data_IF_784715320078
#
_entry.id   IF_784715320078
#
_cell.length_a   1.000
_cell.length_b   1.000
_cell.length_c   1.000
_cell.angle_alpha   90.00
_cell.angle_beta   90.00
_cell.angle_gamma   90.00
#
_symmetry.space_group_name_H-M   'P 1'
#
loop_
_entity.id
_entity.type
_entity.pdbx_description
1 polymer ?
#
# COMPACT_ATOMS: atom_id res chain seq x y z
N UNK A 1 -27.14 23.95 12.94
CA UNK A 1 -28.27 23.48 12.11
C UNK A 1 -28.60 23.38 11.06
N UNK A 2 -29.10 24.25 10.17
CA UNK A 2 -29.26 24.47 8.97
C UNK A 2 -28.02 24.32 7.93
N UNK A 3 -26.88 25.20 8.16
CA UNK A 3 -25.67 24.82 7.63
C UNK A 3 -25.44 22.99 7.64
N UNK A 4 -25.51 22.44 9.17
CA UNK A 4 -24.71 21.71 9.44
C UNK A 4 -25.69 19.95 8.58
N UNK A 5 -27.08 20.94 8.52
CA UNK A 5 -27.58 19.76 7.84
C UNK A 5 -27.60 19.85 6.29
N UNK A 6 -27.46 21.10 5.85
CA UNK A 6 -27.23 20.98 4.38
C UNK A 6 -25.09 20.52 4.09
N UNK A 7 -24.56 20.22 5.28
CA UNK A 7 -23.27 19.59 4.84
C UNK A 7 -23.61 18.28 5.07
N UNK A 8 -24.45 17.71 5.67
CA UNK A 8 -24.57 16.31 5.77
C UNK A 8 -25.47 15.95 4.86
N UNK A 9 -26.24 16.09 4.12
CA UNK A 9 -27.08 16.02 2.86
C UNK A 9 -25.75 15.92 2.04
N UNK A 10 -25.20 17.38 1.65
CA UNK A 10 -24.09 16.46 0.41
C UNK A 10 -23.34 15.47 0.45
N UNK A 11 -22.76 15.07 1.93
CA UNK A 11 -22.06 14.30 2.38
C UNK A 11 -22.88 12.85 1.93
N UNK A 12 -23.97 12.81 2.32
CA UNK A 12 -24.50 11.63 1.60
C UNK A 12 -24.94 11.22 0.53
N UNK A 13 -25.09 12.30 -0.35
CA UNK A 13 -25.28 12.53 -1.54
C UNK A 13 -23.79 12.22 -2.74
N UNK A 14 -22.93 12.59 -2.28
CA UNK A 14 -21.28 12.15 -2.79
C UNK A 14 -21.52 11.07 -2.43
N UNK A 15 -21.56 10.23 -0.96
CA UNK A 15 -21.16 8.86 -1.15
C UNK A 15 -22.10 8.42 -1.46
N UNK A 16 -23.33 8.38 -1.61
CA UNK A 16 -23.93 7.81 -2.77
C UNK A 16 -23.70 7.60 -4.09
N UNK A 17 -23.42 8.74 -4.29
CA UNK A 17 -22.68 8.46 -6.06
C UNK A 17 -21.30 7.49 -6.03
N UNK A 18 -20.47 8.31 -5.53
CA UNK A 18 -19.48 6.88 -4.89
C UNK A 18 -19.83 5.32 -5.05
N UNK A 19 -20.78 5.01 -4.66
CA UNK A 19 -21.35 3.60 -4.37
C UNK A 19 -22.16 3.19 -5.35
N UNK A 20 -22.99 3.99 -5.95
CA UNK A 20 -23.80 3.83 -7.48
C UNK A 20 -22.71 3.56 -8.74
N UNK A 21 -21.45 4.88 -8.56
CA UNK A 21 -20.20 4.60 -9.56
C UNK A 21 -19.74 3.05 -9.82
N UNK A 22 -19.34 2.64 -8.41
CA UNK A 22 -18.44 1.29 -8.46
C UNK A 22 -19.48 0.23 -8.03
N UNK A 23 -20.79 -0.15 -7.46
CA UNK A 23 -21.41 -1.06 -7.41
C UNK A 23 -22.46 -1.59 -8.23
N UNK A 24 -22.72 -0.34 -9.07
CA UNK A 24 -23.53 -0.52 -9.98
C UNK A 24 -23.26 -1.13 -11.63
N UNK A 25 -21.84 -0.75 -11.77
CA UNK A 25 -20.81 -1.37 -12.52
C UNK A 25 -20.35 -2.80 -12.24
N UNK A 26 -20.12 -3.24 -10.95
CA UNK A 26 -19.80 -4.58 -10.33
C UNK A 26 -20.83 -5.62 -9.80
N UNK A 27 -21.94 -5.17 -9.59
CA UNK A 27 -23.01 -5.82 -9.06
C UNK A 27 -24.16 -5.94 -9.83
N UNK A 28 -24.96 -6.53 -9.78
CA UNK A 28 -26.32 -6.53 -9.76
C UNK A 28 -27.16 -5.60 -8.67
N UNK A 29 -28.15 -4.70 -8.75
CA UNK A 29 -28.81 -3.70 -8.02
C UNK A 29 -29.36 -4.43 -7.03
N UNK A 30 -29.72 -5.73 -7.08
CA UNK A 30 -30.73 -6.55 -6.24
C UNK A 30 -30.01 -6.98 -4.98
N UNK A 31 -28.36 -6.82 -5.32
CA UNK A 31 -27.43 -7.42 -4.24
C UNK A 31 -26.83 -6.04 -3.29
N UNK A 32 -26.96 -5.02 -3.30
CA UNK A 32 -26.63 -3.99 -3.06
C UNK A 32 -27.63 -2.93 -2.70
N UNK A 33 -28.37 -2.46 -3.32
CA UNK A 33 -29.59 -1.38 -3.02
C UNK A 33 -30.45 -1.55 -1.69
N UNK A 34 -30.55 -2.92 -1.44
CA UNK A 34 -31.46 -3.32 -0.39
C UNK A 34 -30.44 -3.08 1.01
N UNK A 35 -29.32 -3.26 1.00
CA UNK A 35 -28.02 -2.56 2.42
C UNK A 35 -28.42 -1.22 2.76
N UNK A 36 -28.14 -1.37 4.29
CA UNK A 36 -27.65 -0.47 4.92
C UNK A 36 -27.10 0.65 4.61
N UNK A 37 -26.62 2.28 4.41
CA UNK A 37 -25.61 2.83 3.44
C UNK A 37 -24.30 2.38 3.79
N UNK A 38 -23.87 2.09 5.10
CA UNK A 38 -22.87 1.84 5.50
C UNK A 38 -21.95 0.75 5.09
N UNK A 39 -22.37 -0.17 4.47
CA UNK A 39 -22.71 -1.68 4.17
C UNK A 39 -22.67 -1.29 2.59
N UNK A 40 -23.13 -0.75 1.68
CA UNK A 40 -22.57 -0.03 0.33
C UNK A 40 -22.14 0.48 0.49
N UNK A 41 -21.09 1.72 0.98
CA UNK A 41 -20.02 2.43 1.08
C UNK A 41 -18.79 1.26 1.06
N UNK A 42 -18.80 0.32 2.68
CA UNK A 42 -18.28 -0.79 3.03
C UNK A 42 -17.96 -1.84 1.65
N UNK A 43 -18.55 -2.21 1.44
CA UNK A 43 -18.76 -2.79 -0.25
C UNK A 43 -18.02 -2.20 -1.17
N UNK A 44 -18.34 -1.14 -1.62
CA UNK A 44 -17.54 -0.02 -2.58
C UNK A 44 -16.22 -0.51 -2.47
N UNK A 45 -16.20 0.58 -1.14
CA UNK A 45 -14.45 0.15 -1.02
C UNK A 45 -13.52 -0.74 -1.44
N UNK A 46 -14.14 -2.11 -0.66
CA UNK A 46 -13.47 -3.19 -0.92
C UNK A 46 -13.10 -4.23 -1.87
N UNK A 47 -14.41 -3.69 -2.93
CA UNK A 47 -14.41 -4.18 -4.21
C UNK A 47 -13.77 -3.48 -5.01
N UNK A 48 -13.32 -1.72 -5.18
CA UNK A 48 -12.75 -0.72 -5.79
C UNK A 48 -10.97 -0.87 -5.03
N UNK A 49 -11.06 -0.74 -4.23
CA UNK A 49 -9.16 -1.54 -3.48
C UNK A 49 -9.17 -2.92 -3.87
N UNK A 50 -9.48 -3.77 -3.90
CA UNK A 50 -9.26 -5.16 -4.47
C UNK A 50 -8.85 -4.29 -5.89
N UNK A 51 -9.70 -4.34 -6.93
CA UNK A 51 -9.77 -4.06 -8.20
C UNK A 51 -8.39 -3.42 -8.55
N UNK A 52 -8.14 -2.00 -7.79
CA UNK A 52 -6.55 -1.18 -8.33
C UNK A 52 -5.58 -2.01 -7.72
N UNK A 53 -5.75 -2.87 -6.37
CA UNK A 53 -4.92 -3.59 -6.10
C UNK A 53 -4.13 -5.01 -6.99
N UNK A 54 -4.88 -5.50 -7.63
CA UNK A 54 -4.89 -6.56 -8.03
C UNK A 54 -4.39 -6.41 -9.87
N UNK A 55 -5.18 -5.00 -10.04
CA UNK A 55 -4.98 -4.81 -11.18
C UNK A 55 -3.69 -3.67 -11.52
N UNK A 56 -3.31 -3.26 -10.62
CA UNK A 56 -1.73 -2.29 -10.40
C UNK A 56 -0.66 -3.23 -10.01
N UNK A 57 -0.68 -4.35 -8.99
CA UNK A 57 -0.23 -5.69 -8.81
C UNK A 57 0.29 -6.51 -10.37
N UNK A 58 -0.85 -6.60 -11.29
CA UNK A 58 -0.58 -7.61 -11.90
C UNK A 58 0.28 -7.13 -13.16
N UNK A 59 -0.26 -5.90 -13.19
CA UNK A 59 1.03 -5.03 -14.27
C UNK A 59 2.14 -4.37 -13.78
N UNK A 60 2.43 -4.50 -12.50
CA UNK A 60 3.89 -4.21 -11.88
C UNK A 60 4.17 -5.52 -12.40
N UNK A 61 3.65 -6.46 -11.82
CA UNK A 61 4.62 -7.83 -12.01
C UNK A 61 4.94 -8.28 -13.51
N UNK A 62 4.03 -7.90 -14.67
CA UNK A 62 3.53 -8.14 -15.55
C UNK A 62 4.76 -7.30 -16.60
N UNK A 63 4.84 -5.76 -15.90
CA UNK A 63 6.03 -4.97 -16.74
C UNK A 63 7.53 -5.65 -16.01
N UNK A 64 7.64 -6.16 -14.50
CA UNK A 64 8.93 -6.41 -14.03
C UNK A 64 9.02 -7.69 -14.61
N UNK A 65 9.01 -8.70 -14.50
CA UNK A 65 8.87 -10.25 -14.76
C UNK A 65 9.30 -10.77 -16.01
N UNK A 66 7.63 -9.78 -16.65
CA UNK A 66 7.58 -10.56 -18.04
C UNK A 66 8.34 -9.72 -19.08
N UNK A 67 8.06 -8.27 -19.04
CA UNK A 67 8.45 -7.27 -20.38
C UNK A 67 10.05 -7.41 -19.65
N UNK A 68 10.71 -6.98 -18.28
CA UNK A 68 11.85 -6.74 -18.05
C UNK A 68 12.59 -7.65 -17.25
N UNK A 69 12.25 -9.02 -17.79
CA UNK A 69 12.89 -10.42 -17.78
C UNK A 69 14.21 -9.89 -16.04
N UNK A 70 13.38 -9.56 -14.97
CA UNK A 70 14.02 -9.64 -13.59
C UNK A 70 15.58 -9.11 -13.65
N UNK A 71 15.73 -7.44 -14.75
CA UNK A 71 16.94 -6.92 -14.96
C UNK A 71 16.88 -5.63 -13.89
N UNK A 72 15.37 -5.70 -13.09
CA UNK A 72 15.88 -4.65 -11.89
C UNK A 72 15.68 -5.42 -10.47
N UNK A 73 15.31 -6.71 -10.88
CA UNK A 73 15.57 -7.26 -9.17
C UNK A 73 16.03 -8.73 -9.75
N UNK A 74 16.96 -9.11 -9.54
CA UNK A 74 18.30 -10.21 -9.85
C UNK A 74 17.37 -11.76 -8.96
N UNK A 75 17.51 -12.71 -9.34
CA UNK A 75 16.90 -13.90 -9.15
C UNK A 75 17.22 -14.28 -7.58
N UNK A 76 16.31 -13.93 -6.98
CA UNK A 76 16.77 -14.30 -5.73
C UNK A 76 16.20 -13.06 -4.36
N UNK A 77 16.46 -11.50 -4.88
CA UNK A 77 16.12 -10.58 -4.68
C UNK A 77 14.48 -10.18 -4.49
N UNK A 78 13.96 -10.28 -5.62
CA UNK A 78 12.39 -10.30 -5.68
C UNK A 78 11.93 -11.40 -4.98
N UNK A 79 10.41 -10.83 -4.51
CA UNK A 79 9.75 -11.59 -3.70
C UNK A 79 9.13 -12.97 -4.95
N UNK A 80 8.75 -13.76 -4.36
CA UNK A 80 7.96 -14.96 -5.46
C UNK A 80 6.75 -14.15 -5.58
N UNK A 81 5.76 -14.45 -6.07
CA UNK A 81 4.74 -13.49 -6.52
C UNK A 81 3.25 -13.65 -5.72
N UNK A 82 3.56 -15.09 -5.08
CA UNK A 82 2.56 -15.62 -3.79
C UNK A 82 3.08 -14.55 -2.86
N UNK A 83 4.17 -14.45 -2.16
CA UNK A 83 4.62 -14.04 -1.48
C UNK A 83 4.37 -12.39 -1.25
N UNK A 84 4.22 -11.64 -2.40
CA UNK A 84 3.75 -10.44 -2.59
C UNK A 84 2.10 -10.26 -2.11
N UNK A 85 1.81 -11.43 -2.76
CA UNK A 85 0.45 -11.12 -3.05
C UNK A 85 -0.30 -11.48 -1.13
N UNK A 86 0.43 -12.58 -0.38
CA UNK A 86 -0.11 -13.02 0.91
C UNK A 86 0.66 -11.49 1.98
N UNK A 87 1.51 -10.71 1.71
CA UNK A 87 2.06 -9.58 2.06
C UNK A 87 0.73 -8.55 2.54
N UNK A 88 0.04 -8.41 1.30
CA UNK A 88 -1.08 -7.47 0.51
C UNK A 88 -2.06 -7.84 1.65
N UNK A 89 -3.04 -9.46 1.91
CA UNK A 89 -3.53 -9.68 2.37
C UNK A 89 -3.92 -8.95 3.59
N UNK A 90 -3.35 -8.84 4.62
CA UNK A 90 -3.61 -7.58 6.08
C UNK A 90 -4.37 -6.69 5.34
N UNK A 91 -3.92 -5.77 4.33
CA UNK A 91 -4.47 -4.60 3.85
C UNK A 91 -5.81 -4.58 3.18
N UNK A 92 -5.99 -5.60 2.45
CA UNK A 92 -7.33 -6.21 2.36
C UNK A 92 -8.45 -6.86 3.40
N UNK A 93 -7.70 -7.64 4.37
CA UNK A 93 -8.62 -8.07 5.43
C UNK A 93 -8.88 -6.63 6.57
N UNK A 94 -8.23 -6.24 6.41
CA UNK A 94 -7.98 -5.07 7.22
C UNK A 94 -9.65 -4.34 7.01
N UNK A 95 -10.11 -3.65 5.29
CA UNK A 95 -11.39 -3.45 5.16
C UNK A 95 -12.47 -4.21 5.77
N UNK A 96 -12.19 -5.30 5.87
CA UNK A 96 -13.35 -6.09 6.66
C UNK A 96 -13.75 -5.93 7.75
N UNK A 97 -12.81 -5.46 8.58
CA UNK A 97 -12.27 -5.08 10.21
C UNK A 97 -13.00 -3.46 10.41
N UNK A 98 -12.85 -2.72 9.79
CA UNK A 98 -12.42 -1.18 10.05
C UNK A 98 -12.96 -0.48 8.66
N UNK A 99 -14.53 0.34 9.17
CA UNK A 99 -14.32 1.29 8.11
C UNK A 99 -13.96 2.25 7.75
N UNK A 100 -12.43 2.01 6.65
CA UNK A 100 -11.71 2.89 6.03
C UNK A 100 -11.87 4.24 5.38
N UNK A 101 -11.97 5.90 5.32
CA UNK A 101 -12.29 6.39 4.07
C UNK A 101 -11.82 5.86 3.23
N UNK A 102 -12.37 6.36 1.78
CA UNK A 102 -11.92 5.64 0.44
C UNK A 102 -10.13 6.42 -0.17
N UNK A 103 -10.53 7.48 -0.29
CA UNK A 103 -9.23 8.22 -0.41
C UNK A 103 -8.07 8.11 0.05
N UNK A 104 -8.31 7.93 1.77
CA UNK A 104 -7.22 7.61 2.76
C UNK A 104 -6.49 6.14 2.00
N UNK A 105 -7.12 5.63 1.73
CA UNK A 105 -6.61 3.87 1.94
C UNK A 105 -6.26 3.75 0.42
N UNK A 106 -6.53 4.70 -0.59
CA UNK A 106 -6.33 4.68 -2.20
C UNK A 106 -5.19 5.54 -1.93
N UNK A 107 -4.42 6.65 -1.08
CA UNK A 107 -3.59 7.13 -1.09
C UNK A 107 -2.51 6.77 -0.28
N UNK A 108 -2.60 6.05 0.72
CA UNK A 108 -1.78 4.97 1.35
C UNK A 108 -1.53 3.89 0.33
N UNK A 109 -2.40 3.22 -0.48
CA UNK A 109 -1.75 2.06 -1.44
C UNK A 109 -0.97 2.64 -2.26
N UNK A 110 -1.07 3.66 -2.56
CA UNK A 110 -0.55 4.92 -3.96
C UNK A 110 1.09 4.76 -2.90
N UNK A 111 1.17 5.53 -1.93
CA UNK A 111 2.51 5.41 -1.05
C UNK A 111 3.41 4.52 -0.93
N UNK A 112 2.72 3.29 -0.74
CA UNK A 112 3.27 1.94 -0.56
C UNK A 112 3.44 1.69 -1.67
N UNK A 113 3.12 1.79 -3.04
CA UNK A 113 3.53 1.51 -4.06
C UNK A 113 5.09 2.35 -4.27
N UNK A 114 4.98 3.19 -4.02
CA UNK A 114 6.64 4.19 -4.23
C UNK A 114 7.21 3.99 -2.97
N UNK A 115 6.75 3.80 -2.08
CA UNK A 115 7.98 3.53 -1.31
C UNK A 115 8.53 2.27 -1.37
N UNK A 116 7.58 1.18 -1.88
CA UNK A 116 8.15 -0.39 -2.11
C UNK A 116 8.84 -0.26 -3.28
N UNK A 117 8.78 0.61 -4.43
CA UNK A 117 9.58 0.85 -5.53
C UNK A 117 10.85 1.28 -5.13
N UNK A 118 11.29 2.47 -4.17
CA UNK A 118 12.04 2.95 -3.65
C UNK A 118 13.26 2.28 -2.98
N UNK A 119 12.84 1.13 -2.23
CA UNK A 119 13.11 0.72 -1.42
C UNK A 119 13.98 -0.65 -2.17
N UNK A 120 13.37 -1.22 -3.02
CA UNK A 120 13.60 -2.24 -4.02
C UNK A 120 14.82 -2.07 -5.27
N UNK A 121 14.31 -0.67 -5.83
CA UNK A 121 15.36 0.11 -6.48
C UNK A 121 16.60 0.39 -5.80
N UNK A 122 17.32 0.09 -4.66
CA UNK A 122 18.30 0.57 -3.71
C UNK A 122 18.13 1.63 -3.60
N UNK A 123 16.96 2.56 -3.94
CA UNK A 123 17.40 4.51 -3.14
C UNK A 123 17.24 4.23 -1.67
N UNK A 124 18.21 4.63 -1.55
CA UNK A 124 18.78 5.01 -0.17
C UNK A 124 18.68 6.61 0.09
N UNK A 125 17.52 7.31 0.49
CA UNK A 125 17.20 8.44 0.50
C UNK A 125 18.16 9.58 1.61
N UNK A 126 18.67 8.74 2.92
CA UNK A 126 19.29 8.93 3.59
C UNK A 126 18.84 10.39 4.70
N UNK A 127 17.15 9.91 4.46
CA UNK A 127 16.29 11.24 5.07
C UNK A 127 15.71 9.96 6.71
N UNK A 128 15.77 10.81 7.83
CA UNK A 128 15.87 10.06 8.93
C UNK A 128 13.76 10.89 9.05
N UNK A 129 12.75 9.72 9.51
CA UNK A 129 12.71 8.43 10.12
C UNK A 129 12.30 7.57 8.75
N UNK A 130 12.57 7.39 7.50
CA UNK A 130 11.74 7.26 6.12
C UNK A 130 13.04 5.76 6.37
N UNK A 131 12.11 4.52 6.25
CA UNK A 131 12.35 3.24 5.84
C UNK A 131 13.00 2.99 4.45
N UNK A 132 14.56 3.53 4.21
CA UNK A 132 14.83 3.42 2.92
C UNK A 132 15.41 2.23 2.30
N UNK A 133 15.97 1.77 1.55
CA UNK A 133 16.62 0.79 0.74
C UNK A 133 17.75 0.07 2.11
N UNK A 134 18.79 0.63 2.39
CA UNK A 134 19.47 0.28 3.07
C UNK A 134 19.15 -0.63 4.53
N UNK A 135 18.02 0.18 5.07
CA UNK A 135 17.79 -0.26 6.39
C UNK A 135 16.82 -1.29 6.05
N UNK A 136 15.97 -1.40 4.91
CA UNK A 136 15.22 -2.84 4.48
C UNK A 136 16.16 -3.66 4.17
N UNK A 137 17.21 -3.86 3.52
CA UNK A 137 18.61 -4.72 2.99
C UNK A 137 18.92 -5.45 4.67
N UNK A 138 18.89 -4.07 5.94
CA UNK A 138 19.30 -4.92 6.94
C UNK A 138 18.52 -5.85 7.59
N UNK A 139 16.78 -5.41 7.36
CA UNK A 139 15.95 -6.61 7.74
C UNK A 139 15.97 -7.76 7.24
N UNK A 140 15.85 -7.49 5.85
CA UNK A 140 15.90 -9.33 5.19
C UNK A 140 17.42 -9.63 5.08
N UNK A 141 18.28 -9.35 6.00
CA UNK A 141 19.63 -9.99 5.71
C UNK A 141 19.71 -10.56 7.43
N UNK A 142 19.32 -9.79 8.47
CA UNK A 142 19.20 -9.86 10.11
C UNK A 142 18.24 -10.54 10.80
N UNK A 143 17.47 -10.47 10.24
CA UNK A 143 15.54 -11.09 10.55
C UNK A 143 15.65 -10.44 11.83
N UNK A 144 16.48 -9.55 12.63
CA UNK A 144 16.38 -8.90 13.89
C UNK A 144 16.08 -7.19 14.05
N UNK A 145 15.78 -6.53 12.90
CA UNK A 145 16.17 -5.47 13.01
C UNK A 145 15.26 -4.53 12.26
N UNK A 146 14.72 -3.54 12.33
CA UNK A 146 14.02 -2.76 11.14
C UNK A 146 13.31 -3.22 10.59
N UNK A 147 12.20 -3.09 11.57
CA UNK A 147 10.51 -4.06 11.18
C UNK A 147 9.78 -3.04 10.64
N UNK A 148 9.99 -1.52 10.89
CA UNK A 148 8.82 -0.58 10.38
C UNK A 148 9.06 -0.98 8.87
N UNK A 149 7.47 -0.43 8.39
CA UNK A 149 7.46 -0.24 7.46
C UNK A 149 7.33 1.07 6.57
N UNK A 150 6.97 1.97 6.73
CA UNK A 150 7.46 3.22 6.02
C UNK A 150 8.49 4.18 6.73
N UNK A 151 8.52 3.73 7.95
CA UNK A 151 9.41 4.58 9.13
C UNK A 151 10.04 3.78 9.71
N UNK A 152 10.92 4.11 10.25
CA UNK A 152 12.00 3.38 11.41
C UNK A 152 12.18 3.81 12.55
N UNK A 153 10.51 5.07 12.93
CA UNK A 153 10.47 5.34 13.93
C UNK A 153 10.02 4.78 15.14
N UNK A 154 9.07 3.38 15.26
CA UNK A 154 9.20 2.64 15.69
C UNK A 154 10.50 1.88 16.40
N UNK A 155 11.63 1.43 15.50
CA UNK A 155 12.60 0.34 15.77
C UNK A 155 13.49 1.59 16.45
N UNK A 156 13.83 2.69 16.42
CA UNK A 156 14.23 4.09 17.06
C UNK A 156 13.32 4.05 18.82
N UNK A 157 12.56 4.18 18.89
CA UNK A 157 11.39 4.00 20.02
C UNK A 157 11.91 3.02 20.61
N UNK A 158 11.39 1.45 20.22
CA UNK A 158 12.19 0.26 21.14
C UNK A 158 12.83 -0.77 20.66
N UNK A 159 14.63 -0.13 20.80
CA UNK A 159 15.37 -0.19 20.39
C UNK A 159 16.28 -1.27 19.02
N UNK A 160 15.30 -1.54 18.14
CA UNK A 160 15.45 -2.62 17.22
C UNK A 160 15.96 -1.74 15.85
N UNK A 161 16.43 -0.59 15.99
CA UNK A 161 16.82 -0.11 14.93
C UNK A 161 18.48 -0.50 14.83
N UNK A 162 18.66 -0.41 13.38
CA UNK A 162 20.23 -0.74 12.75
C UNK A 162 20.80 0.02 11.72
N UNK A 163 21.00 1.31 11.99
CA UNK A 163 21.79 1.86 10.97
C UNK A 163 22.32 0.90 9.92
N UNK A 164 22.47 1.26 8.52
CA UNK A 164 22.98 1.56 7.53
C UNK A 164 24.45 1.88 7.54
N UNK A 165 25.35 0.77 7.69
CA UNK A 165 27.30 1.60 7.43
C UNK A 165 27.01 2.30 5.94
N UNK A 166 27.44 3.80 5.95
CA UNK A 166 27.37 4.45 4.81
C UNK A 166 28.72 3.57 4.24
N UNK A 167 27.74 3.71 2.80
CA UNK A 167 29.20 3.35 1.71
C UNK A 167 29.67 4.44 1.45
N UNK A 168 31.57 4.29 2.01
CA UNK A 168 32.20 5.51 2.14
C UNK A 168 32.39 5.29 0.61
N UNK A 169 31.84 6.86 -0.10
CA UNK A 169 32.27 6.74 -1.28
C UNK A 169 33.75 7.18 -1.89
N UNK A 170 34.54 6.88 -0.88
CA UNK A 170 36.27 7.00 -0.91
C UNK A 170 36.62 6.16 -2.07
N UNK A 171 36.23 4.84 -2.14
CA UNK A 171 36.65 3.86 -3.07
C UNK A 171 36.70 3.08 -4.31
N UNK A 172 35.67 4.74 -4.55
CA UNK A 172 36.04 5.08 -6.52
C UNK A 172 36.98 5.67 -6.77
N UNK A 173 37.53 6.17 -5.79
CA UNK A 173 38.92 7.17 -6.19
C UNK A 173 40.07 6.87 -6.45
N UNK A 174 40.20 5.47 -6.49
CA UNK A 174 41.80 5.06 -6.01
C UNK A 174 41.85 4.27 -7.45
#
# INVERSE_FOLDING_TARGET
>A
MAVENEFLTQFVEETTFYNRIILSHLLPANLWEPLPHFLQTWLRNYLAGNLLYFISGFLWCFYIYYLKLNVYFPKGLAFHPLDGILQAVPHVIALFILPIHLITHLSLLFLEGIWTASIHDCIHGNIWPIMGAGYHTIHHTTYKHNYGHYTIWMDWMFGTLKVPLAEDDNEKAK
#
